data_IF_104235855769
#
_entry.id   IF_104235855769
#
_cell.length_a   1.000
_cell.length_b   1.000
_cell.length_c   1.000
_cell.angle_alpha   90.00
_cell.angle_beta   90.00
_cell.angle_gamma   90.00
#
_symmetry.space_group_name_H-M   'P 1'
#
loop_
_entity.id
_entity.type
_entity.pdbx_description
1 polymer ?
#
# COMPACT_ATOMS: atom_id res chain seq x y z
N UNK A 1 3.51 46.74 0.99
CA UNK A 1 4.89 46.26 1.13
C UNK A 1 4.79 45.44 1.97
N UNK A 2 5.26 43.94 1.79
CA UNK A 2 5.64 42.76 2.47
C UNK A 2 3.68 41.68 2.89
N UNK A 3 3.62 41.24 3.14
CA UNK A 3 4.06 39.28 2.68
C UNK A 3 3.62 38.43 3.32
N UNK A 4 3.00 37.47 2.59
CA UNK A 4 3.78 36.18 2.56
C UNK A 4 3.19 35.19 1.60
N UNK A 5 4.84 34.64 1.23
CA UNK A 5 3.97 32.90 0.21
C UNK A 5 3.63 31.69 1.35
N UNK A 6 2.57 30.99 1.69
CA UNK A 6 2.65 29.80 1.98
C UNK A 6 2.12 28.69 0.99
N UNK A 7 3.00 28.18 0.07
CA UNK A 7 3.02 26.48 0.01
C UNK A 7 2.12 25.61 0.67
N UNK A 8 1.40 25.17 0.47
CA UNK A 8 0.61 23.92 1.00
C UNK A 8 0.20 23.36 0.26
N UNK A 9 0.03 22.45 0.29
CA UNK A 9 -0.77 21.16 -0.90
C UNK A 9 -2.27 21.39 -1.01
N UNK A 10 -2.84 21.10 -1.66
CA UNK A 10 -4.61 21.45 -1.94
C UNK A 10 -5.04 20.30 -1.72
N UNK A 11 -5.60 19.77 -0.74
CA UNK A 11 -6.37 18.70 -0.86
C UNK A 11 -7.43 18.90 -2.19
N UNK A 12 -6.74 18.20 -3.46
CA UNK A 12 -7.54 18.13 -4.84
C UNK A 12 -8.85 16.82 -3.71
N UNK A 13 -9.95 17.13 -4.38
CA UNK A 13 -10.86 16.72 -3.91
C UNK A 13 -10.80 15.01 -3.92
N UNK A 14 -10.79 13.82 -3.29
CA UNK A 14 -10.92 12.66 -3.29
C UNK A 14 -12.16 12.75 -3.95
N UNK A 15 -12.14 12.10 -4.87
CA UNK A 15 -13.44 11.62 -5.75
C UNK A 15 -13.62 10.50 -5.08
N UNK A 16 -15.12 10.24 -4.69
CA UNK A 16 -15.13 9.09 -3.94
C UNK A 16 -14.89 8.01 -4.66
N UNK A 17 -14.50 7.57 -5.76
CA UNK A 17 -14.11 6.59 -6.77
C UNK A 17 -12.54 6.62 -6.37
N UNK A 18 -11.79 7.42 -5.87
CA UNK A 18 -10.06 7.12 -5.83
C UNK A 18 -10.16 5.66 -4.59
N UNK A 19 -9.39 4.74 -5.34
CA UNK A 19 -9.05 3.30 -4.86
C UNK A 19 -8.54 2.56 -5.31
N UNK A 20 -7.61 1.82 -4.13
CA UNK A 20 -6.88 0.93 -5.19
C UNK A 20 -7.27 -0.85 -4.51
N UNK A 21 -6.79 -1.54 -5.53
CA UNK A 21 -6.76 -2.97 -5.15
C UNK A 21 -6.19 -3.97 -5.61
N UNK A 22 -5.57 -4.96 -5.24
CA UNK A 22 -4.57 -5.70 -5.81
C UNK A 22 -4.07 -7.05 -4.94
N UNK A 23 -3.47 -8.13 -6.09
CA UNK A 23 -2.88 -9.43 -4.89
C UNK A 23 -2.07 -9.80 -6.31
N UNK A 24 -0.99 -10.21 -5.57
CA UNK A 24 -0.02 -11.04 -6.37
C UNK A 24 0.91 -11.28 -5.31
N UNK A 25 2.51 -11.57 -6.20
CA UNK A 25 3.73 -11.70 -5.31
C UNK A 25 4.98 -11.55 -5.60
N UNK A 26 5.86 -11.06 -4.64
CA UNK A 26 7.30 -10.39 -5.00
C UNK A 26 8.43 -11.42 -4.27
N UNK A 27 9.36 -11.20 -4.54
CA UNK A 27 10.99 -11.91 -4.34
C UNK A 27 11.99 -10.29 -3.91
N UNK A 28 11.08 -9.45 -3.38
CA UNK A 28 12.31 -8.59 -3.08
C UNK A 28 12.48 -8.28 -1.15
N UNK A 29 11.76 -9.54 -0.65
CA UNK A 29 12.32 -9.67 0.48
C UNK A 29 12.93 -9.43 0.94
N UNK A 30 13.34 -9.88 2.58
CA UNK A 30 15.10 -9.29 2.89
C UNK A 30 15.76 -10.68 2.76
N UNK A 31 15.34 -11.93 2.45
CA UNK A 31 15.53 -13.35 1.94
C UNK A 31 16.02 -13.68 0.30
N UNK A 32 15.45 -12.81 -0.05
CA UNK A 32 14.51 -13.26 -1.79
C UNK A 32 13.35 -14.40 -1.78
N UNK A 33 13.00 -14.57 -0.52
CA UNK A 33 11.87 -15.97 -0.40
C UNK A 33 10.79 -14.93 -1.62
N UNK A 34 9.54 -16.00 -1.68
CA UNK A 34 8.34 -15.19 -2.58
C UNK A 34 7.50 -14.98 -0.98
N UNK A 35 7.24 -13.68 -1.73
CA UNK A 35 5.98 -13.62 -0.74
C UNK A 35 4.51 -12.95 -1.43
N UNK A 36 3.37 -12.95 -1.14
CA UNK A 36 2.62 -13.10 -1.04
C UNK A 36 1.62 -11.81 -0.42
N UNK A 37 0.85 -11.37 -1.07
CA UNK A 37 0.03 -10.46 -1.03
C UNK A 37 -1.33 -10.29 -1.14
N UNK A 38 -2.31 -9.27 -0.36
CA UNK A 38 -3.65 -8.70 -0.72
C UNK A 38 -4.05 -7.86 -0.24
N UNK A 39 -4.14 -6.98 -1.13
CA UNK A 39 -4.66 -5.59 -0.31
C UNK A 39 -5.52 -4.56 -1.76
N UNK A 40 -5.97 -3.88 -0.35
CA UNK A 40 -7.35 -2.50 -0.78
C UNK A 40 -6.69 -1.28 0.16
N UNK A 41 -6.97 -0.05 -0.46
CA UNK A 41 -7.45 0.46 0.21
C UNK A 41 -7.59 2.00 -0.67
N UNK A 42 -8.49 2.80 0.72
CA UNK A 42 -9.03 3.98 -0.23
C UNK A 42 -9.76 4.91 0.97
N UNK A 43 -10.27 6.03 0.42
CA UNK A 43 -11.35 6.83 1.15
C UNK A 43 -12.21 7.40 0.49
N UNK A 44 -13.91 7.01 1.30
CA UNK A 44 -14.91 6.81 1.19
C UNK A 44 -15.53 8.71 0.98
N UNK A 45 -14.99 9.33 1.27
CA UNK A 45 -15.30 10.80 1.45
C UNK A 45 -15.38 10.89 3.30
N UNK A 46 -15.25 9.80 3.98
CA UNK A 46 -15.53 10.13 5.84
C UNK A 46 -14.73 9.04 6.52
N UNK A 47 -14.24 7.87 5.81
CA UNK A 47 -13.73 6.84 6.29
C UNK A 47 -12.49 6.20 5.50
N UNK A 48 -11.37 5.97 6.18
CA UNK A 48 -10.75 4.87 5.09
C UNK A 48 -10.94 3.46 5.29
N UNK A 49 -11.03 2.78 4.51
CA UNK A 49 -11.74 1.30 4.65
C UNK A 49 -10.24 0.45 3.33
N UNK A 50 -10.25 -0.74 4.02
CA UNK A 50 -9.25 -1.54 3.02
C UNK A 50 -8.95 -2.85 3.83
N UNK A 51 -7.68 -3.33 2.98
CA UNK A 51 -7.01 -4.35 3.79
C UNK A 51 -5.79 -4.20 3.16
N UNK A 52 -4.75 -5.46 4.15
CA UNK A 52 -3.60 -6.01 3.98
C UNK A 52 -3.36 -7.03 4.31
N UNK A 53 -3.18 -8.10 3.66
CA UNK A 53 -2.84 -9.55 4.00
C UNK A 53 -1.29 -9.94 3.20
N UNK A 54 -0.38 -9.80 3.95
CA UNK A 54 0.67 -10.72 3.79
C UNK A 54 1.46 -11.71 3.95
N UNK A 55 2.17 -12.26 3.16
CA UNK A 55 2.87 -13.91 3.88
C UNK A 55 4.26 -14.09 3.29
N UNK A 56 5.16 -13.69 3.69
CA UNK A 56 6.81 -14.25 3.45
C UNK A 56 6.68 -15.61 3.75
N UNK A 57 7.20 -16.51 2.31
CA UNK A 57 7.27 -17.83 2.21
C UNK A 57 8.82 -18.18 3.19
N UNK A 58 9.69 -17.38 3.41
CA UNK A 58 11.11 -17.72 4.44
C UNK A 58 10.46 -18.78 5.35
N UNK A 59 9.71 -17.76 6.25
CA UNK A 59 9.73 -18.47 7.89
C UNK A 59 8.01 -18.41 8.19
N UNK A 60 7.49 -17.93 7.08
CA UNK A 60 5.73 -17.94 7.24
C UNK A 60 5.37 -16.79 7.94
N UNK A 61 5.98 -15.61 7.93
CA UNK A 61 5.93 -14.28 8.75
C UNK A 61 4.25 -13.80 7.93
N UNK A 62 2.94 -13.58 9.08
CA UNK A 62 2.44 -13.30 8.35
C UNK A 62 1.84 -11.83 8.97
N UNK A 63 1.63 -10.97 7.98
CA UNK A 63 0.67 -9.40 8.28
C UNK A 63 -0.56 -9.39 8.25
N UNK A 64 -1.15 -8.99 8.80
CA UNK A 64 -2.71 -8.71 8.46
C UNK A 64 -3.12 -6.96 9.16
N UNK A 65 -3.39 -6.23 8.59
CA UNK A 65 -4.04 -5.61 8.79
C UNK A 65 -5.21 -5.22 9.43
N UNK A 66 -4.99 -4.82 10.63
CA UNK A 66 -6.34 -4.21 12.25
C UNK A 66 -7.33 -2.94 11.60
N UNK A 67 -6.59 -2.34 11.08
CA UNK A 67 -6.88 -0.58 10.67
C UNK A 67 -6.28 -0.38 9.38
N UNK A 68 -7.40 0.52 8.52
CA UNK A 68 -6.66 2.00 7.63
C UNK A 68 -6.60 2.97 8.34
N UNK A 69 -5.67 3.71 8.56
CA UNK A 69 -5.35 5.12 9.18
C UNK A 69 -5.10 6.17 7.98
N UNK A 70 -4.61 5.74 6.82
CA UNK A 70 -4.32 6.49 5.95
C UNK A 70 -4.20 6.11 4.10
N UNK A 71 -4.89 7.05 3.20
CA UNK A 71 -4.73 6.35 1.79
C UNK A 71 -4.48 7.93 1.50
N UNK A 72 -3.53 7.61 0.41
CA UNK A 72 -2.71 8.91 0.18
C UNK A 72 -2.38 8.63 -1.75
N UNK A 73 -2.69 9.59 -2.32
CA UNK A 73 -1.96 9.89 -4.04
C UNK A 73 -0.91 10.40 -3.82
N UNK A 74 0.35 9.69 -4.14
CA UNK A 74 1.56 9.97 -4.81
C UNK A 74 1.52 10.69 -5.94
N UNK A 75 1.21 9.64 -7.06
CA UNK A 75 0.96 10.39 -8.36
C UNK A 75 0.15 9.71 -8.88
N UNK A 76 -0.01 10.27 -10.34
CA UNK A 76 -0.85 9.44 -11.04
C UNK A 76 -1.33 8.24 -11.29
N UNK A 77 -0.52 7.17 -10.80
CA UNK A 77 -0.34 5.83 -10.87
C UNK A 77 -0.23 5.23 -9.76
N UNK A 78 0.18 5.97 -8.30
CA UNK A 78 0.64 5.24 -7.24
C UNK A 78 0.27 5.93 -6.07
N UNK A 79 -0.34 4.87 -5.16
CA UNK A 79 -1.20 5.14 -3.86
C UNK A 79 -0.21 4.22 -2.50
N UNK A 80 -0.13 5.00 -1.76
CA UNK A 80 0.29 4.94 -0.07
C UNK A 80 -0.72 4.53 0.75
N UNK A 81 -0.96 3.44 1.21
CA UNK A 81 -1.58 2.64 2.27
C UNK A 81 -1.24 2.76 3.67
N UNK A 82 -1.92 3.37 5.01
CA UNK A 82 -1.11 3.15 6.24
C UNK A 82 -1.96 2.46 6.83
N UNK A 83 -1.81 1.39 8.04
CA UNK A 83 -2.66 1.30 8.89
C UNK A 83 -2.07 0.65 10.21
N UNK A 84 -2.41 -0.14 11.39
CA UNK A 84 -2.09 -0.97 12.33
C UNK A 84 -2.32 -2.53 11.84
N UNK A 85 -1.37 -3.34 12.04
CA UNK A 85 -1.36 -4.36 11.75
C UNK A 85 -0.97 -5.93 12.62
N UNK A 86 -1.46 -6.40 12.86
CA UNK A 86 -1.07 -7.57 13.69
C UNK A 86 0.68 -8.27 12.73
N UNK A 87 1.50 -9.18 13.54
CA UNK A 87 2.46 -9.82 12.96
C UNK A 87 2.43 -11.06 13.55
N UNK A 88 1.96 -12.48 12.61
CA UNK A 88 1.74 -13.53 13.22
C UNK A 88 0.82 -13.59 14.25
N UNK A 89 -0.31 -13.01 14.68
CA UNK A 89 -1.12 -12.60 15.44
C UNK A 89 -0.92 -12.31 16.59
N UNK A 90 -0.15 -11.34 16.75
CA UNK A 90 0.65 -9.83 17.57
C UNK A 90 0.18 -9.08 16.97
N UNK A 91 -0.59 -8.33 17.97
CA UNK A 91 -1.38 -6.83 17.26
C UNK A 91 0.13 -5.48 18.28
N UNK A 92 0.02 -4.24 17.54
CA UNK A 92 1.01 -3.05 18.02
C UNK A 92 1.75 -2.72 16.76
N UNK A 93 1.48 -3.38 15.76
CA UNK A 93 2.44 -2.90 14.58
C UNK A 93 1.71 -2.18 13.78
N UNK A 94 2.28 -0.91 12.74
CA UNK A 94 2.04 0.09 11.91
C UNK A 94 2.71 -0.63 10.75
N UNK A 95 2.15 -0.50 9.73
CA UNK A 95 2.63 -0.34 8.27
C UNK A 95 2.14 0.42 7.25
N UNK A 96 3.21 0.74 6.36
CA UNK A 96 2.58 1.30 5.09
C UNK A 96 3.00 0.45 3.69
N UNK A 97 2.08 0.75 2.72
CA UNK A 97 1.87 -0.10 1.89
C UNK A 97 2.30 0.95 0.72
N UNK A 98 3.06 0.71 -0.60
CA UNK A 98 3.32 1.67 -1.57
C UNK A 98 3.11 0.54 -2.49
N UNK A 99 1.73 0.79 -3.51
CA UNK A 99 1.62 0.44 -4.60
C UNK A 99 1.84 1.54 -6.10
N UNK A 100 2.01 0.50 -7.43
CA UNK A 100 2.15 1.82 -8.12
C UNK A 100 1.09 0.30 -9.63
N UNK A 101 0.19 1.15 -9.83
CA UNK A 101 -0.54 0.65 -11.67
C UNK A 101 -0.20 0.83 -12.63
N UNK A 102 0.95 0.38 -13.32
CA UNK A 102 1.63 1.13 -14.45
C UNK A 102 2.05 0.11 -15.30
N UNK A 103 1.18 -0.63 -15.60
CA UNK A 103 1.13 -1.67 -17.39
C UNK A 103 0.40 -2.75 -17.20
N UNK A 104 -0.41 -2.82 -18.07
CA UNK A 104 -1.11 -4.17 -18.31
C UNK A 104 -0.53 -5.37 -19.16
N UNK A 105 -0.50 -6.30 -19.23
CA UNK A 105 -0.83 -7.09 -17.82
C UNK A 105 0.41 -6.53 -16.75
N UNK A 106 -0.60 -6.59 -15.55
CA UNK A 106 0.36 -6.41 -14.09
C UNK A 106 1.76 -6.38 -13.60
N UNK A 107 2.67 -6.64 -14.92
CA UNK A 107 4.03 -6.74 -14.82
C UNK A 107 4.90 -5.55 -14.58
N UNK A 108 4.21 -4.51 -14.73
CA UNK A 108 5.06 -3.19 -14.58
C UNK A 108 4.64 -2.86 -13.15
N UNK A 109 3.90 -3.41 -12.64
CA UNK A 109 3.13 -3.06 -11.23
C UNK A 109 4.23 -3.02 -9.89
N UNK A 110 3.93 -2.22 -9.31
CA UNK A 110 5.36 -2.38 -7.71
C UNK A 110 4.16 -2.63 -6.69
N UNK A 111 4.95 -3.26 -5.39
CA UNK A 111 4.65 -3.45 -4.37
C UNK A 111 5.40 -3.20 -3.70
N UNK A 112 5.10 -2.41 -3.06
CA UNK A 112 6.09 -2.16 -1.06
C UNK A 112 5.32 -2.03 0.06
N UNK A 113 5.94 -3.15 0.88
CA UNK A 113 6.02 -2.67 2.36
C UNK A 113 6.66 -2.60 3.16
N UNK A 114 6.68 -1.82 4.07
CA UNK A 114 7.57 -1.23 4.91
C UNK A 114 7.08 -1.36 6.59
N UNK A 115 7.13 -1.77 7.67
CA UNK A 115 6.70 -2.65 8.87
C UNK A 115 7.58 -1.37 10.08
N UNK A 116 6.42 -1.24 11.18
CA UNK A 116 7.35 -0.58 12.33
C UNK A 116 8.42 -1.31 13.28
N UNK A 117 8.18 -3.01 12.78
CA UNK A 117 9.25 -3.95 13.15
C UNK A 117 10.67 -3.62 12.47
N UNK A 118 10.75 -2.78 11.35
CA UNK A 118 11.66 -2.45 10.32
C UNK A 118 12.23 -3.59 9.28
N UNK A 119 10.76 -4.93 9.16
CA UNK A 119 11.01 -5.53 7.99
C UNK A 119 10.38 -4.11 6.85
N UNK A 120 11.22 -4.73 5.56
CA UNK A 120 10.85 -4.17 4.27
C UNK A 120 10.55 -5.37 3.00
N UNK A 121 10.09 -5.09 2.52
CA UNK A 121 9.86 -6.04 1.25
C UNK A 121 8.80 -5.39 0.29
N UNK A 122 10.07 -5.38 -1.22
CA UNK A 122 9.62 -4.31 -2.15
C UNK A 122 9.68 -5.23 -3.47
N UNK A 123 9.13 -4.65 -4.43
CA UNK A 123 9.37 -5.07 -5.82
C UNK A 123 8.15 -5.24 -7.13
N UNK A 124 8.31 -4.96 -8.34
CA UNK A 124 8.00 -5.48 -9.14
C UNK A 124 7.16 -6.71 -8.93
N UNK A 125 5.90 -6.89 -9.72
CA UNK A 125 5.25 -7.86 -9.45
C UNK A 125 5.55 -8.93 -10.44
N UNK A 126 5.48 -10.42 -9.90
CA UNK A 126 6.49 -11.34 -10.25
C UNK A 126 5.07 -12.37 -11.13
N UNK A 127 3.75 -11.97 -10.43
CA UNK A 127 2.56 -12.24 -10.99
C UNK A 127 0.97 -11.39 -10.02
N UNK A 128 0.19 -11.19 -10.65
CA UNK A 128 -0.84 -11.15 -9.92
C UNK A 128 -1.10 -9.35 -10.73
N UNK A 129 -2.05 -8.45 -10.14
CA UNK A 129 -2.11 -6.70 -10.77
C UNK A 129 -2.16 -5.99 -9.34
N UNK A 130 -1.78 -4.97 -9.83
CA UNK A 130 -2.63 -3.79 -9.02
C UNK A 130 -3.48 -2.93 -10.00
N UNK A 131 -4.81 -3.09 -8.93
CA UNK A 131 -5.66 -1.99 -10.28
C UNK A 131 -5.61 -0.87 -9.22
N UNK A 132 -6.10 0.91 -9.49
CA UNK A 132 -6.15 1.70 -9.53
C UNK A 132 -7.32 2.33 -9.85
N UNK A 133 -8.33 2.39 -9.29
CA UNK A 133 -9.73 3.28 -9.55
C UNK A 133 -9.63 4.50 -9.02
N UNK A 134 -9.77 5.11 -9.86
CA UNK A 134 -9.66 6.80 -9.74
C UNK A 134 -10.09 7.30 -11.31
N UNK A 135 -10.97 8.67 -11.26
CA UNK A 135 -11.94 9.55 -12.08
C UNK A 135 -11.16 10.66 -12.18
#
# INVERSE_FOLDING_TARGET
MSSRRGTGAQALGASTDDFVTGGGWIRGTPSGARANFGVKGGFDGSRFFGHLNFVDHEDGMHVQAESITGYFAIDDTTRQIEGTAEIDGESGFTFSVVVSDTGEPGRADSFELSLSSGYVAAGTLRGGNIQLHAD
#
